data_IF_112886384073
#
_entry.id   IF_112886384073
#
_cell.length_a   1.000
_cell.length_b   1.000
_cell.length_c   1.000
_cell.angle_alpha   90.00
_cell.angle_beta   90.00
_cell.angle_gamma   90.00
#
_symmetry.space_group_name_H-M   'P 1'
#
loop_
_entity.id
_entity.type
_entity.pdbx_description
1 polymer ?
#
# COMPACT_ATOMS: atom_id res chain seq x y z
N UNK A 1 28.94 -47.04 -8.92
CA UNK A 1 28.58 -45.77 -7.60
C UNK A 1 29.24 -44.10 -7.94
N UNK A 2 30.05 -44.08 -8.79
CA UNK A 2 30.56 -42.66 -8.67
C UNK A 2 29.97 -41.66 -9.91
N UNK A 3 29.15 -42.17 -10.43
CA UNK A 3 28.69 -41.79 -11.12
C UNK A 3 26.77 -41.25 -10.64
N UNK A 4 26.14 -41.73 -9.91
CA UNK A 4 25.07 -41.82 -9.32
C UNK A 4 25.00 -40.56 -8.64
N UNK A 5 26.28 -40.54 -7.69
CA UNK A 5 26.50 -39.43 -6.63
C UNK A 5 26.87 -38.01 -7.37
N UNK A 6 27.10 -37.59 -8.59
CA UNK A 6 27.08 -36.47 -9.56
C UNK A 6 25.58 -36.04 -9.74
N UNK A 7 24.61 -36.97 -10.00
CA UNK A 7 23.36 -37.36 -10.68
C UNK A 7 23.03 -36.71 -9.42
N UNK A 8 22.98 -36.93 -8.14
CA UNK A 8 22.04 -36.57 -7.11
C UNK A 8 22.67 -35.18 -6.76
N UNK A 9 23.98 -34.60 -6.80
CA UNK A 9 24.12 -33.25 -6.55
C UNK A 9 23.49 -32.49 -7.65
N UNK A 10 23.43 -32.84 -8.35
CA UNK A 10 22.74 -31.92 -9.60
C UNK A 10 21.56 -31.71 -9.49
N UNK A 11 20.59 -32.58 -8.40
CA UNK A 11 19.42 -32.30 -8.12
C UNK A 11 19.31 -31.34 -6.88
N UNK A 12 20.11 -31.08 -6.54
CA UNK A 12 20.21 -30.27 -5.23
C UNK A 12 20.46 -28.87 -5.17
N UNK A 13 20.81 -28.64 -6.86
CA UNK A 13 20.95 -27.38 -7.31
C UNK A 13 19.72 -26.53 -7.91
N UNK A 14 18.63 -26.89 -8.30
CA UNK A 14 17.63 -26.59 -9.16
C UNK A 14 16.35 -25.84 -7.99
N UNK A 15 15.94 -25.43 -6.89
CA UNK A 15 15.44 -24.77 -6.25
C UNK A 15 15.40 -23.50 -5.17
N UNK A 16 16.53 -22.82 -5.92
CA UNK A 16 17.17 -21.58 -5.05
C UNK A 16 16.61 -20.16 -5.73
N UNK A 17 16.21 -20.53 -7.20
CA UNK A 17 15.41 -19.07 -7.21
C UNK A 17 14.36 -18.59 -6.52
N UNK A 18 14.76 -18.01 -5.47
CA UNK A 18 13.55 -17.30 -4.35
C UNK A 18 14.14 -15.89 -5.28
N UNK A 19 13.48 -16.07 -6.35
CA UNK A 19 12.47 -14.65 -6.96
C UNK A 19 11.82 -14.13 -6.19
N UNK A 20 12.27 -12.64 -5.26
CA UNK A 20 10.95 -12.80 -4.44
C UNK A 20 9.61 -11.47 -5.66
N UNK A 21 8.89 -12.20 -5.56
CA UNK A 21 7.68 -11.72 -6.30
C UNK A 21 7.73 -10.30 -6.52
N UNK A 22 8.08 -9.63 -7.29
CA UNK A 22 7.51 -8.55 -7.54
C UNK A 22 6.27 -8.11 -7.37
N UNK A 23 6.00 -7.14 -6.90
CA UNK A 23 4.61 -7.05 -6.72
C UNK A 23 3.92 -6.07 -7.51
N UNK A 24 5.01 -5.55 -7.99
CA UNK A 24 4.33 -4.59 -9.46
C UNK A 24 3.10 -4.69 -10.05
N UNK A 25 2.53 -3.18 -10.56
CA UNK A 25 1.00 -3.23 -10.72
C UNK A 25 0.06 -3.32 -9.79
N UNK A 26 -0.97 -3.11 -10.08
CA UNK A 26 -1.92 -2.24 -9.11
C UNK A 26 -3.31 -3.63 -8.58
N UNK A 27 -3.36 -3.46 -7.27
CA UNK A 27 -4.15 -4.27 -6.38
C UNK A 27 -5.16 -3.44 -5.70
N UNK A 28 -6.23 -4.32 -6.04
CA UNK A 28 -7.07 -3.59 -5.24
C UNK A 28 -8.08 -4.74 -4.05
N UNK A 29 -8.80 -4.41 -2.98
CA UNK A 29 -9.10 -4.99 -1.87
C UNK A 29 -10.97 -4.86 -2.03
N UNK A 30 -12.00 -5.63 -1.44
CA UNK A 30 -13.36 -5.29 -1.28
C UNK A 30 -14.02 -4.27 -0.59
N UNK A 31 -13.07 -3.28 0.18
CA UNK A 31 -12.94 -2.08 1.14
C UNK A 31 -12.92 -0.97 1.03
N UNK A 32 -12.54 -0.57 -0.52
CA UNK A 32 -12.42 0.51 -0.87
C UNK A 32 -10.58 1.01 -1.27
N UNK A 33 -10.12 -0.21 -0.78
CA UNK A 33 -8.46 0.38 -1.15
C UNK A 33 -7.91 0.09 -2.63
N UNK A 34 -6.86 0.66 -2.76
CA UNK A 34 -6.08 0.27 -3.77
C UNK A 34 -4.57 0.39 -3.79
N UNK A 35 -3.08 -0.35 -4.30
CA UNK A 35 -2.29 0.39 -3.94
C UNK A 35 -1.66 -0.35 -5.46
N UNK A 36 -1.22 0.75 -5.92
CA UNK A 36 -0.19 0.59 -6.92
C UNK A 36 1.36 0.34 -6.50
N UNK A 37 1.65 -0.72 -6.86
CA UNK A 37 3.41 -0.64 -7.30
C UNK A 37 4.35 -0.45 -8.60
N UNK A 38 5.03 0.27 -8.42
CA UNK A 38 5.89 0.83 -9.42
C UNK A 38 7.08 -0.06 -9.46
N UNK A 39 7.91 0.33 -10.72
CA UNK A 39 8.94 -0.99 -11.14
C UNK A 39 10.17 0.10 -10.18
N UNK A 40 9.62 0.82 -9.38
CA UNK A 40 10.91 1.51 -8.90
C UNK A 40 11.08 1.62 -7.56
N UNK A 41 10.59 1.01 -6.85
CA UNK A 41 10.16 0.17 -5.22
C UNK A 41 9.36 1.77 -4.80
N UNK A 42 8.80 2.62 -5.30
CA UNK A 42 7.58 3.66 -4.64
C UNK A 42 6.06 2.57 -4.98
N UNK A 43 5.48 3.12 -4.27
CA UNK A 43 3.96 2.72 -3.86
C UNK A 43 2.74 4.14 -4.19
N UNK A 44 1.88 4.01 -4.46
CA UNK A 44 0.79 4.65 -4.28
C UNK A 44 -0.45 4.05 -3.66
N UNK A 45 -1.30 4.62 -2.61
CA UNK A 45 -2.15 4.29 -1.10
C UNK A 45 -3.25 5.09 -2.14
N UNK A 46 -4.33 4.35 -2.22
CA UNK A 46 -5.61 5.09 -2.57
C UNK A 46 -6.34 4.23 -2.04
N UNK A 47 -7.64 5.05 -0.73
CA UNK A 47 -8.71 4.61 -0.47
C UNK A 47 -9.70 5.40 -0.69
N UNK A 48 -11.06 4.86 -0.79
CA UNK A 48 -12.55 5.47 -1.39
C UNK A 48 -13.73 4.99 -0.51
N UNK A 49 -14.72 5.65 0.49
CA UNK A 49 -15.35 4.78 0.87
C UNK A 49 -16.79 6.01 0.74
N UNK A 50 -17.94 6.21 -0.02
CA UNK A 50 -18.55 7.30 -0.13
C UNK A 50 -18.23 8.75 -0.89
N UNK A 51 -18.31 9.43 0.14
CA UNK A 51 -17.42 11.18 -0.06
C UNK A 51 -16.22 10.93 0.78
N UNK A 52 -15.68 10.23 1.36
CA UNK A 52 -14.51 9.91 2.09
C UNK A 52 -13.22 9.57 0.87
N UNK A 53 -12.10 10.00 1.04
CA UNK A 53 -11.00 9.38 0.15
C UNK A 53 -10.05 9.89 1.26
N UNK A 54 -9.29 9.33 1.01
CA UNK A 54 -7.31 9.02 1.61
C UNK A 54 -6.44 8.68 0.26
N UNK A 55 -5.49 9.44 0.40
CA UNK A 55 -4.23 8.60 -0.29
C UNK A 55 -2.70 8.96 0.19
N UNK A 56 -1.91 8.01 -0.04
CA UNK A 56 -0.99 7.76 0.51
C UNK A 56 0.31 7.58 -0.42
N UNK A 57 1.91 8.25 -0.95
CA UNK A 57 2.71 7.69 -1.64
C UNK A 57 3.71 6.84 -0.57
N UNK A 58 4.82 6.42 -0.99
CA UNK A 58 6.39 6.43 -0.91
C UNK A 58 6.81 5.21 -1.14
N UNK A 59 7.71 4.24 -0.44
CA UNK A 59 8.87 3.60 -1.11
C UNK A 59 8.21 1.94 -0.09
N UNK A 60 8.63 1.36 -0.88
CA UNK A 60 7.78 -0.11 -0.49
C UNK A 60 9.22 -0.81 -0.22
N UNK A 61 9.55 -2.25 0.59
CA UNK A 61 10.69 -2.97 0.85
C UNK A 61 9.94 -4.39 0.64
N UNK A 62 10.69 -5.32 0.21
CA UNK A 62 10.62 -6.52 0.59
C UNK A 62 11.53 -7.52 0.76
N UNK A 63 11.23 -7.74 2.54
CA UNK A 63 11.49 -8.59 3.21
C UNK A 63 11.23 -10.60 3.24
N UNK A 64 11.80 -10.88 2.36
CA UNK A 64 11.12 -12.46 2.26
C UNK A 64 9.55 -12.60 1.95
N UNK A 65 8.68 -12.87 2.26
CA UNK A 65 7.45 -12.81 1.35
C UNK A 65 6.80 -11.20 2.08
N UNK A 66 6.99 -10.53 2.86
CA UNK A 66 6.58 -9.19 3.39
C UNK A 66 6.65 -7.81 2.83
N UNK A 67 5.93 -7.23 2.63
CA UNK A 67 5.76 -5.94 1.84
C UNK A 67 5.88 -4.87 2.87
N UNK A 68 7.00 -4.55 3.28
CA UNK A 68 7.23 -3.19 4.55
C UNK A 68 6.85 -2.36 3.51
N UNK A 69 5.80 -1.16 4.20
CA UNK A 69 5.70 0.53 3.58
C UNK A 69 6.22 1.44 4.68
N UNK A 70 6.72 2.51 3.73
CA UNK A 70 7.49 3.83 4.23
C UNK A 70 6.67 4.70 3.15
N UNK A 71 5.47 5.46 4.04
CA UNK A 71 5.12 6.99 3.38
C UNK A 71 5.86 7.77 3.66
N UNK A 72 5.53 8.73 2.71
CA UNK A 72 6.23 10.15 2.26
C UNK A 72 5.33 11.33 2.48
N UNK A 73 5.13 11.93 3.15
CA UNK A 73 4.47 13.34 3.35
C UNK A 73 5.16 14.31 2.18
N UNK A 74 3.99 14.93 1.52
CA UNK A 74 3.98 15.99 0.78
C UNK A 74 2.88 17.45 1.10
N UNK A 75 4.17 18.30 1.31
CA UNK A 75 3.93 19.45 2.06
C UNK A 75 3.83 20.62 1.38
N UNK A 76 2.33 21.57 0.85
CA UNK A 76 1.90 22.74 1.03
C UNK A 76 2.91 23.88 1.57
N UNK A 77 3.18 24.95 0.79
CA UNK A 77 3.34 26.34 1.86
C UNK A 77 2.26 27.15 2.10
N UNK A 78 1.92 27.11 3.27
CA UNK A 78 0.73 28.30 3.23
C UNK A 78 1.11 29.46 3.53
N UNK A 79 0.55 30.54 2.91
CA UNK A 79 1.04 31.84 2.85
C UNK A 79 -0.40 32.41 3.98
N UNK A 80 0.28 32.83 5.15
CA UNK A 80 -0.74 33.75 5.91
C UNK A 80 -0.83 35.40 5.83
N UNK A 81 -1.69 35.71 6.19
CA UNK A 81 -1.66 37.24 5.39
C UNK A 81 -0.83 37.95 6.66
N UNK A 82 0.10 37.28 7.63
CA UNK A 82 0.87 38.50 8.30
C UNK A 82 2.25 38.33 7.70
N UNK A 83 2.61 37.80 6.83
CA UNK A 83 3.79 37.34 5.82
C UNK A 83 4.12 36.30 6.28
N UNK A 84 3.88 35.37 6.79
CA UNK A 84 4.26 34.56 7.77
C UNK A 84 4.13 33.12 7.10
N UNK A 85 4.98 31.94 6.30
CA UNK A 85 4.55 31.05 5.92
C UNK A 85 4.88 29.95 6.73
N UNK A 86 3.45 28.89 6.76
CA UNK A 86 3.78 27.60 7.17
C UNK A 86 3.97 26.29 6.17
N UNK A 87 3.97 24.82 7.01
CA UNK A 87 4.24 23.92 5.89
C UNK A 87 2.90 23.01 6.36
N UNK A 88 1.78 22.92 5.69
CA UNK A 88 0.66 21.90 6.01
C UNK A 88 1.05 20.60 4.89
N UNK A 89 0.34 19.76 5.36
CA UNK A 89 0.07 18.54 4.45
C UNK A 89 -0.57 18.64 3.50
N UNK A 90 0.15 18.28 1.83
CA UNK A 90 -0.93 18.68 0.66
C UNK A 90 -2.31 17.73 0.47
N UNK A 91 -2.83 18.62 -0.24
CA UNK A 91 -4.33 17.73 -0.86
C UNK A 91 -4.03 16.95 -2.00
N UNK A 92 -3.05 17.16 -2.83
CA UNK A 92 -2.63 16.66 -3.61
C UNK A 92 -1.29 15.98 -3.83
N UNK A 93 -0.87 14.98 -4.78
CA UNK A 93 0.51 14.52 -4.67
C UNK A 93 1.28 15.50 -5.62
N UNK A 94 0.98 17.06 -5.20
CA UNK A 94 2.15 18.33 -6.23
C UNK A 94 1.89 18.68 -4.92
N UNK A 95 3.36 19.21 -4.50
CA UNK A 95 3.85 20.90 -3.64
C UNK A 95 3.28 21.53 -4.17
N UNK A 96 2.29 22.52 -3.33
CA UNK A 96 2.03 24.22 -3.88
C UNK A 96 1.80 25.42 -3.00
N UNK A 97 1.92 26.51 -3.50
CA UNK A 97 1.95 27.19 -2.56
C UNK A 97 0.21 27.71 -2.49
N UNK A 98 -0.07 27.59 -1.59
CA UNK A 98 -1.73 27.91 -0.54
C UNK A 98 -1.89 28.91 -0.23
N UNK A 99 -3.12 29.50 -0.08
CA UNK A 99 -3.58 30.78 0.77
C UNK A 99 -4.95 29.98 1.68
N UNK A 100 -4.70 31.02 2.93
CA UNK A 100 -5.53 30.77 3.95
C UNK A 100 -7.22 29.88 3.60
N UNK A 101 -7.35 30.61 2.63
CA UNK A 101 -8.65 30.08 2.08
C UNK A 101 -8.96 28.41 1.93
N UNK A 102 -8.00 28.60 0.83
CA UNK A 102 -7.78 26.82 0.20
C UNK A 102 -7.41 25.96 1.13
N UNK A 103 -6.51 26.52 2.09
CA UNK A 103 -6.45 25.36 3.18
C UNK A 103 -7.72 24.82 4.12
N UNK A 104 -8.37 26.47 4.37
CA UNK A 104 -9.79 25.57 4.87
C UNK A 104 -10.67 24.59 4.44
N UNK A 105 -11.07 25.32 2.93
CA UNK A 105 -11.38 24.33 2.26
C UNK A 105 -10.79 23.06 2.32
N UNK A 106 -9.69 22.59 2.10
CA UNK A 106 -9.02 21.55 2.14
C UNK A 106 -9.07 20.53 3.05
N UNK A 107 -9.12 21.54 4.25
CA UNK A 107 -9.25 20.75 6.09
C UNK A 107 -10.69 20.27 6.26
N UNK A 108 -12.03 20.72 5.39
CA UNK A 108 -13.28 20.17 5.84
C UNK A 108 -13.62 19.52 4.53
N UNK A 109 -12.98 19.38 3.07
CA UNK A 109 -13.34 18.09 1.96
C UNK A 109 -13.15 16.60 3.14
N UNK A 110 -13.95 15.65 2.42
CA UNK A 110 -13.82 14.57 2.68
C UNK A 110 -12.48 14.23 2.05
N UNK A 111 -11.68 14.44 1.42
CA UNK A 111 -10.55 13.84 1.07
C UNK A 111 -9.11 14.42 1.71
N UNK A 112 -7.98 13.57 1.33
CA UNK A 112 -6.42 13.96 1.21
C UNK A 112 -5.61 12.98 1.58
N UNK A 113 -4.90 13.62 1.92
CA UNK A 113 -3.41 12.90 2.09
C UNK A 113 -3.52 12.24 3.72
N UNK A 114 -3.22 10.82 3.49
CA UNK A 114 -2.67 10.66 4.83
C UNK A 114 -4.12 9.87 5.79
N UNK A 115 -5.36 10.90 5.86
CA UNK A 115 -6.69 10.34 6.51
C UNK A 115 -6.77 8.84 6.91
N UNK A 116 -6.03 7.94 5.70
CA UNK A 116 -6.53 6.59 6.10
C UNK A 116 -5.44 6.10 5.54
N UNK A 117 -4.39 5.57 6.56
CA UNK A 117 -3.01 4.99 6.36
C UNK A 117 -3.44 3.79 5.63
N UNK A 118 -1.81 3.46 4.36
CA UNK A 118 -1.81 2.14 4.27
C UNK A 118 -1.54 1.07 5.57
N UNK A 119 -1.64 -0.19 4.83
CA UNK A 119 -1.04 -0.80 6.08
C UNK A 119 0.32 -1.10 6.04
N UNK A 120 1.28 -1.00 7.23
CA UNK A 120 1.91 -1.08 7.13
C UNK A 120 3.58 -2.36 7.22
N UNK A 121 2.47 -3.59 6.75
CA UNK A 121 3.21 -4.63 5.94
C UNK A 121 1.95 -5.52 5.95
N UNK A 122 2.17 -5.97 4.25
CA UNK A 122 1.21 -7.17 3.91
C UNK A 122 2.32 -8.68 3.52
N UNK A 123 1.32 -9.83 3.60
CA UNK A 123 2.50 -10.73 2.71
C UNK A 123 2.04 -11.19 1.51
N UNK A 124 3.31 -11.03 0.78
CA UNK A 124 2.82 -11.79 -0.90
C UNK A 124 2.36 -13.10 -0.74
N UNK A 125 1.36 -13.82 -1.67
CA UNK A 125 1.14 -15.20 -1.88
C UNK A 125 0.59 -15.29 -2.89
N UNK A 126 1.20 -15.61 -3.86
CA UNK A 126 -0.01 -16.01 -5.22
C UNK A 126 -0.44 -14.72 -5.69
N UNK A 127 0.30 -13.88 -6.10
CA UNK A 127 -0.03 -12.75 -6.49
C UNK A 127 -1.28 -12.20 -5.91
N UNK A 128 -1.14 -12.20 -4.56
CA UNK A 128 -2.56 -11.56 -3.84
C UNK A 128 -1.39 -11.50 -2.26
N UNK A 129 -1.84 -9.89 -1.95
CA UNK A 129 -1.39 -9.54 -0.81
C UNK A 129 -2.12 -9.36 0.40
N UNK A 130 -1.82 -10.25 1.33
CA UNK A 130 -2.65 -10.63 3.02
C UNK A 130 -2.19 -9.74 4.02
N UNK A 131 -3.25 -8.66 5.02
CA UNK A 131 -2.71 -8.66 6.02
C UNK A 131 -2.12 -9.51 6.84
N UNK A 132 -1.12 -9.21 7.83
CA UNK A 132 -0.56 -9.71 8.63
C UNK A 132 -1.43 -9.58 10.00
N UNK A 133 -1.73 -10.74 10.66
CA UNK A 133 -1.91 -11.09 11.53
C UNK A 133 -1.69 -11.01 13.12
N UNK A 134 -1.56 -11.18 14.31
CA UNK A 134 -1.27 -11.41 15.53
C UNK A 134 -0.43 -12.18 15.18
N UNK A 135 -0.22 -13.48 14.91
CA UNK A 135 0.52 -14.56 15.03
C UNK A 135 1.91 -13.70 14.01
N UNK A 136 1.86 -12.75 13.19
CA UNK A 136 2.72 -12.31 11.93
C UNK A 136 2.46 -13.45 10.48
N UNK A 137 1.23 -14.03 10.85
CA UNK A 137 0.63 -15.08 9.59
C UNK A 137 -0.18 -13.95 8.66
N UNK A 138 -0.28 -14.74 7.33
CA UNK A 138 -1.60 -14.14 6.48
C UNK A 138 -2.84 -14.32 7.18
N UNK A 139 -3.65 -13.18 7.41
CA UNK A 139 -4.85 -13.13 7.61
C UNK A 139 -5.51 -13.49 6.57
N UNK A 140 -6.62 -14.75 6.55
CA UNK A 140 -7.44 -15.02 5.97
C UNK A 140 -8.98 -15.41 6.15
N UNK A 141 -8.97 -14.82 7.18
CA UNK A 141 -10.21 -14.14 7.67
C UNK A 141 -11.52 -13.41 7.41
N UNK A 142 -12.35 -13.97 6.45
CA UNK A 142 -13.58 -13.26 6.21
C UNK A 142 -14.05 -12.10 6.92
N UNK A 143 -14.37 -10.67 6.38
CA UNK A 143 -14.64 -9.93 7.27
C UNK A 143 -16.30 -9.57 6.72
N UNK A 144 -17.13 -8.78 7.89
CA UNK A 144 -17.97 -8.24 7.55
C UNK A 144 -18.40 -7.11 5.87
N UNK A 145 -18.45 -7.17 4.91
CA UNK A 145 -18.99 -6.01 4.03
C UNK A 145 -19.47 -4.65 5.16
N UNK A 146 -18.74 -3.51 4.19
CA UNK A 146 -19.13 -2.20 4.74
C UNK A 146 -20.61 -1.82 4.16
N UNK A 147 -20.39 -2.03 3.14
CA UNK A 147 -22.41 -1.66 2.60
C UNK A 147 -23.18 -3.14 3.12
N UNK A 148 -22.65 -4.54 3.08
CA UNK A 148 -24.04 -5.78 3.47
C UNK A 148 -23.14 -6.23 4.08
N UNK A 149 -23.98 -5.72 5.45
CA UNK A 149 -23.28 -6.54 6.54
C UNK A 149 -23.65 -8.21 6.92
N UNK A 150 -24.17 -8.77 6.35
CA UNK A 150 -24.38 -10.44 5.81
C UNK A 150 -23.72 -11.41 5.28
N UNK A 151 -23.00 -10.30 4.31
CA UNK A 151 -21.81 -10.75 3.05
C UNK A 151 -20.53 -10.70 4.20
N UNK A 152 -19.80 -11.75 3.63
CA UNK A 152 -18.78 -12.01 4.39
C UNK A 152 -17.71 -11.82 3.14
N UNK A 153 -16.82 -10.51 3.21
CA UNK A 153 -15.62 -10.69 2.22
C UNK A 153 -14.39 -11.03 2.96
N UNK A 154 -13.21 -11.22 1.74
CA UNK A 154 -11.59 -11.81 1.71
C UNK A 154 -11.14 -10.34 1.88
N UNK A 155 -10.52 -10.20 3.08
CA UNK A 155 -9.82 -9.01 3.18
C UNK A 155 -8.27 -8.56 2.75
N UNK A 156 -7.71 -9.16 1.54
CA UNK A 156 -6.97 -9.44 0.55
C UNK A 156 -6.76 -8.71 -0.25
N UNK A 157 -5.70 -8.25 -0.86
CA UNK A 157 -5.70 -7.30 -2.15
C UNK A 157 -5.44 -8.13 -2.93
N UNK A 158 -6.21 -8.33 -4.31
CA UNK A 158 -6.01 -8.99 -5.63
C UNK A 158 -5.50 -8.14 -6.35
N UNK A 159 -4.50 -8.60 -7.53
CA UNK A 159 -4.03 -8.23 -8.49
C UNK A 159 -4.93 -8.13 -9.45
N UNK A 160 -5.05 -6.71 -9.72
CA UNK A 160 -5.79 -6.77 -11.92
C UNK A 160 -4.93 -6.71 -12.55
N UNK A 161 -5.46 -7.04 -13.81
CA UNK A 161 -4.62 -7.92 -14.87
C UNK A 161 -4.89 -6.83 -15.66
#
# INVERSE_FOLDING_TARGET
>A
MRFILIFISLLIFNDSEVFAQKPEGLYIDSFGSKIYFASDTTFKYEWNFDLASSWSIGKYEIVTDKVHFYTSSIFDTLSLDNGVDSLVLSMDDISNRIEASEFIVNSISGGGQSRKEPPFELIIRKNKLFHVNSKGKADRKKRRGIMNSSKKLKPYYFKIK
#
